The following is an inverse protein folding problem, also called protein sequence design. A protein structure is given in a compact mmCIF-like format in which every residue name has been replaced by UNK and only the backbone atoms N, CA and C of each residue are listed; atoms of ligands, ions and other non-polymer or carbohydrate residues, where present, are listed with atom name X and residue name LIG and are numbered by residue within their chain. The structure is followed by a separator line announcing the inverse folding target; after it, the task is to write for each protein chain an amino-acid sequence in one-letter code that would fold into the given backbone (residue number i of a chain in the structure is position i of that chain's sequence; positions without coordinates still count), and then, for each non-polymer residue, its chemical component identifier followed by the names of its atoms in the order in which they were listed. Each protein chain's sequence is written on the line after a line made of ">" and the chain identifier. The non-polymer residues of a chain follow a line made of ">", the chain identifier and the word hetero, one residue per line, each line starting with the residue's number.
data_IF_851308280012
#
_entry.id   IF_851308280012
#
_cell.length_a   1.000
_cell.length_b   1.000
_cell.length_c   1.000
_cell.angle_alpha   90.00
_cell.angle_beta   90.00
_cell.angle_gamma   90.00
#
_symmetry.space_group_name_H-M   'P 1'
#
loop_
_entity.id
_entity.type
_entity.pdbx_description
1 polymer ?
#
# COMPACT_ATOMS: atom_id res chain seq x y z
N UNK A 1 57.43 -56.15 -30.36
CA UNK A 1 56.94 -57.51 -30.55
C UNK A 1 55.65 -57.05 -29.77
N UNK A 2 54.24 -56.51 -29.98
CA UNK A 2 53.61 -57.81 -31.20
C UNK A 2 52.31 -57.37 -31.44
N UNK A 3 51.29 -57.54 -32.23
CA UNK A 3 49.96 -57.25 -31.86
C UNK A 3 49.47 -57.94 -31.55
N UNK A 4 47.88 -57.65 -31.37
CA UNK A 4 46.14 -58.47 -31.49
C UNK A 4 46.00 -58.30 -30.16
N UNK A 5 45.07 -57.40 -29.66
CA UNK A 5 43.57 -57.27 -30.01
C UNK A 5 42.32 -58.29 -29.88
N UNK A 6 41.39 -58.03 -28.61
CA UNK A 6 39.91 -58.46 -28.49
C UNK A 6 39.52 -56.76 -27.72
N UNK A 7 38.29 -56.54 -28.31
CA UNK A 7 37.26 -56.52 -28.39
C UNK A 7 36.74 -57.26 -27.45
N UNK A 8 35.57 -56.95 -26.56
CA UNK A 8 34.36 -55.64 -26.54
C UNK A 8 34.39 -55.10 -25.66
N UNK A 9 33.10 -54.08 -25.43
CA UNK A 9 32.57 -53.09 -26.62
C UNK A 9 32.15 -52.08 -26.14
N UNK A 10 31.18 -51.06 -26.83
CA UNK A 10 31.12 -49.21 -26.42
C UNK A 10 29.66 -49.40 -26.34
N UNK A 11 29.44 -49.15 -24.40
CA UNK A 11 27.73 -48.62 -24.35
C UNK A 11 27.65 -47.21 -24.75
N UNK A 12 26.76 -46.67 -26.18
CA UNK A 12 25.49 -45.54 -26.19
C UNK A 12 25.12 -45.48 -25.06
N UNK A 13 25.03 -44.61 -24.46
CA UNK A 13 24.14 -43.75 -23.70
C UNK A 13 23.20 -43.65 -24.69
N UNK A 14 21.78 -44.54 -24.47
CA UNK A 14 20.64 -44.08 -24.64
C UNK A 14 19.94 -42.70 -24.07
N UNK A 15 18.98 -41.95 -25.03
CA UNK A 15 18.05 -41.29 -24.62
C UNK A 15 16.92 -41.69 -24.04
N UNK A 16 16.81 -42.04 -22.59
CA UNK A 16 15.46 -42.59 -21.65
C UNK A 16 14.50 -41.32 -22.02
N UNK A 17 13.21 -41.64 -22.95
CA UNK A 17 12.17 -41.53 -23.23
C UNK A 17 11.60 -40.80 -21.93
N UNK A 18 11.36 -39.02 -22.44
CA UNK A 18 10.33 -39.03 -21.34
C UNK A 18 8.49 -39.68 -21.53
N UNK A 19 7.84 -40.35 -20.73
CA UNK A 19 6.46 -40.51 -20.37
C UNK A 19 5.83 -39.45 -21.02
N UNK A 20 4.71 -39.61 -21.86
CA UNK A 20 4.05 -38.76 -22.34
C UNK A 20 2.93 -38.06 -21.32
N UNK A 21 2.88 -36.64 -21.05
CA UNK A 21 2.03 -35.97 -19.85
C UNK A 21 1.04 -36.26 -20.46
N UNK A 22 0.09 -37.32 -19.32
CA UNK A 22 -1.19 -37.53 -19.28
C UNK A 22 -1.94 -36.07 -19.38
N UNK A 23 -2.20 -35.93 -20.87
CA UNK A 23 -3.50 -35.03 -21.17
C UNK A 23 -4.66 -35.12 -20.00
N UNK A 24 -5.06 -34.47 -18.74
CA UNK A 24 -6.06 -34.45 -17.92
C UNK A 24 -7.70 -34.19 -18.87
N UNK A 25 -8.11 -35.36 -19.71
CA UNK A 25 -8.89 -34.70 -20.38
C UNK A 25 -10.40 -34.24 -19.76
N UNK A 26 -10.54 -32.72 -19.59
CA UNK A 26 -11.62 -32.10 -19.10
C UNK A 26 -12.94 -32.69 -19.46
N UNK A 27 -13.53 -32.89 -18.78
CA UNK A 27 -15.31 -33.27 -19.15
C UNK A 27 -16.21 -32.27 -19.24
N UNK A 28 -16.89 -32.46 -20.62
CA UNK A 28 -17.77 -31.11 -21.28
C UNK A 28 -18.58 -30.51 -20.23
N UNK A 29 -18.28 -29.16 -19.81
CA UNK A 29 -18.52 -28.34 -19.18
C UNK A 29 -18.20 -26.61 -19.59
N UNK A 30 -19.23 -25.61 -19.77
CA UNK A 30 -19.32 -24.54 -20.19
C UNK A 30 -17.82 -23.78 -19.81
N UNK A 31 -17.05 -23.29 -20.35
CA UNK A 31 -15.66 -22.65 -20.06
C UNK A 31 -16.24 -21.42 -19.66
N UNK A 32 -16.59 -21.82 -18.20
CA UNK A 32 -15.88 -19.89 -17.09
C UNK A 32 -14.61 -19.27 -17.24
N UNK A 33 -14.64 -17.97 -18.15
CA UNK A 33 -14.19 -17.59 -18.52
C UNK A 33 -14.40 -16.02 -18.56
N UNK A 34 -13.65 -15.07 -17.51
CA UNK A 34 -13.31 -13.58 -18.18
C UNK A 34 -13.10 -12.70 -19.47
N UNK A 35 -12.36 -13.81 -19.85
CA UNK A 35 -11.78 -13.14 -21.15
C UNK A 35 -12.65 -12.73 -22.28
N UNK A 36 -12.84 -11.20 -22.78
CA UNK A 36 -14.09 -10.71 -23.28
C UNK A 36 -14.91 -9.84 -22.84
N UNK A 37 -15.59 -10.27 -21.39
CA UNK A 37 -15.63 -9.44 -20.73
C UNK A 37 -15.78 -7.97 -20.80
N UNK A 38 -16.98 -7.38 -20.89
CA UNK A 38 -16.83 -5.57 -21.52
C UNK A 38 -16.85 -4.95 -19.58
N UNK A 39 -16.06 -4.53 -19.38
CA UNK A 39 -15.64 -3.21 -18.37
C UNK A 39 -16.34 -2.19 -19.09
N UNK A 40 -17.28 -1.36 -18.26
CA UNK A 40 -17.74 -0.26 -18.35
C UNK A 40 -17.35 0.91 -17.39
N UNK A 41 -16.10 2.54 -17.32
CA UNK A 41 -15.88 3.05 -16.79
C UNK A 41 -16.58 4.02 -17.30
N UNK A 42 -17.16 5.05 -16.34
CA UNK A 42 -17.73 6.34 -16.17
C UNK A 42 -16.64 7.60 -15.54
N UNK A 43 -16.03 8.24 -16.26
CA UNK A 43 -15.26 9.42 -15.72
C UNK A 43 -16.06 10.99 -15.33
N UNK A 44 -15.23 11.60 -14.85
CA UNK A 44 -16.14 12.69 -13.79
C UNK A 44 -16.93 13.29 -14.82
N UNK A 45 -16.88 13.54 -15.80
CA UNK A 45 -17.47 13.92 -16.77
C UNK A 45 -19.04 14.11 -17.58
N UNK A 46 -18.56 12.35 -17.39
CA UNK A 46 -19.87 11.23 -17.46
C UNK A 46 -19.43 10.40 -18.64
N UNK A 47 -18.56 10.78 -18.91
CA UNK A 47 -18.36 9.64 -20.51
C UNK A 47 -18.10 8.51 -20.12
N UNK A 48 -18.27 7.78 -21.21
CA UNK A 48 -18.47 6.09 -21.04
C UNK A 48 -17.08 5.21 -21.78
N UNK A 49 -16.13 4.99 -20.61
CA UNK A 49 -15.11 4.00 -21.85
C UNK A 49 -15.26 2.75 -21.93
N UNK A 50 -14.95 1.96 -22.76
CA UNK A 50 -15.20 0.38 -22.32
C UNK A 50 -14.21 0.12 -22.87
N UNK A 51 -13.95 -1.25 -21.83
CA UNK A 51 -12.81 -2.26 -22.05
C UNK A 51 -13.18 -3.31 -21.96
N UNK A 52 -12.19 -4.12 -22.51
CA UNK A 52 -12.74 -5.95 -22.91
C UNK A 52 -11.41 -6.88 -21.96
N UNK A 53 -11.99 -7.51 -20.85
CA UNK A 53 -10.85 -8.10 -20.06
C UNK A 53 -10.44 -9.13 -20.96
N UNK A 54 -9.09 -9.59 -20.58
CA UNK A 54 -8.20 -10.29 -21.28
C UNK A 54 -8.21 -11.63 -20.68
N UNK A 55 -7.49 -12.62 -21.01
CA UNK A 55 -7.16 -14.00 -19.79
C UNK A 55 -7.00 -13.78 -18.82
N UNK A 56 -5.77 -12.69 -18.23
CA UNK A 56 -4.95 -12.75 -17.16
C UNK A 56 -6.15 -12.27 -16.00
N UNK A 57 -7.55 -11.83 -16.47
CA UNK A 57 -8.32 -12.01 -15.38
C UNK A 57 -8.92 -12.83 -14.69
N UNK A 58 -8.92 -13.89 -15.34
CA UNK A 58 -9.20 -15.23 -14.59
C UNK A 58 -7.65 -15.64 -13.93
N UNK A 59 -6.77 -15.32 -14.30
CA UNK A 59 -5.17 -15.70 -13.23
C UNK A 59 -5.18 -14.40 -12.01
N UNK A 60 -5.65 -13.31 -12.54
CA UNK A 60 -5.83 -12.70 -10.87
C UNK A 60 -7.40 -12.78 -10.52
N UNK A 61 -8.39 -13.74 -10.37
CA UNK A 61 -9.35 -13.94 -9.81
C UNK A 61 -8.65 -15.37 -9.03
N UNK A 62 -8.17 -15.97 -9.61
CA UNK A 62 -7.02 -17.02 -9.40
C UNK A 62 -5.92 -16.95 -8.12
N UNK A 63 -5.38 -15.94 -8.96
CA UNK A 63 -4.12 -15.42 -7.64
C UNK A 63 -5.35 -14.87 -6.55
N UNK A 64 -5.82 -14.05 -6.10
CA UNK A 64 -6.72 -13.69 -4.69
C UNK A 64 -7.33 -14.87 -4.16
N UNK A 65 -7.96 -15.72 -4.97
CA UNK A 65 -8.81 -16.53 -4.11
C UNK A 65 -7.94 -17.94 -3.26
N UNK A 66 -6.82 -18.12 -4.03
CA UNK A 66 -5.82 -18.83 -3.68
C UNK A 66 -4.78 -18.59 -2.72
N UNK A 67 -4.69 -17.13 -2.55
CA UNK A 67 -3.59 -16.35 -1.73
C UNK A 67 -4.24 -16.75 -0.70
N UNK A 68 -5.60 -16.33 -0.60
CA UNK A 68 -6.68 -16.03 0.76
C UNK A 68 -6.35 -17.20 1.36
N UNK A 69 -7.04 -18.51 0.31
CA UNK A 69 -6.98 -20.19 1.13
C UNK A 69 -5.80 -20.61 1.68
N UNK A 70 -4.85 -20.03 0.78
CA UNK A 70 -3.29 -20.30 1.80
C UNK A 70 -2.96 -19.68 3.16
N UNK A 71 -3.49 -18.73 2.87
CA UNK A 71 -3.61 -17.75 4.59
C UNK A 71 -4.27 -18.45 5.51
N UNK A 72 -5.37 -18.93 5.12
CA UNK A 72 -6.70 -19.53 6.31
C UNK A 72 -6.29 -20.65 6.34
N UNK A 73 -5.92 -21.56 5.44
CA UNK A 73 -5.36 -22.91 5.66
C UNK A 73 -4.05 -22.69 7.02
N UNK A 74 -2.55 -21.54 6.59
CA UNK A 74 -2.28 -21.15 7.71
C UNK A 74 -2.93 -21.07 9.13
N UNK A 75 -3.71 -20.20 9.03
CA UNK A 75 -4.63 -19.60 10.29
C UNK A 75 -5.37 -20.86 11.03
N UNK A 76 -5.87 -21.58 10.27
CA UNK A 76 -6.56 -22.99 11.04
C UNK A 76 -5.19 -24.10 11.40
N UNK A 77 -4.38 -23.96 11.35
CA UNK A 77 -3.04 -24.62 11.92
C UNK A 77 -2.59 -25.81 10.92
N UNK A 78 -3.26 -25.77 9.74
CA UNK A 78 -3.08 -26.60 8.65
C UNK A 78 -1.23 -26.92 8.47
N UNK A 79 -0.83 -28.20 8.47
CA UNK A 79 0.05 -28.74 7.61
C UNK A 79 0.92 -28.27 6.70
N UNK A 80 1.73 -27.72 5.98
CA UNK A 80 2.04 -27.65 4.58
C UNK A 80 2.21 -28.75 3.93
N UNK A 81 2.21 -28.71 2.34
CA UNK A 81 2.12 -27.54 1.52
C UNK A 81 0.45 -27.10 1.95
N UNK A 82 0.79 -26.21 2.10
CA UNK A 82 -0.94 -24.98 2.11
C UNK A 82 -1.33 -25.03 0.75
N UNK A 83 -1.16 -25.29 -0.75
CA UNK A 83 -1.42 -25.18 -2.22
C UNK A 83 -0.84 -26.10 -2.85
N UNK A 84 -1.62 -26.51 -3.87
CA UNK A 84 -0.59 -27.34 -4.89
C UNK A 84 0.52 -26.44 -6.28
N UNK A 85 -0.13 -25.01 -5.69
CA UNK A 85 0.72 -23.98 -6.87
C UNK A 85 2.40 -23.76 -6.38
N UNK A 86 2.75 -24.11 -7.66
CA UNK A 86 4.62 -24.01 -7.32
C UNK A 86 4.93 -22.70 -6.94
N UNK A 87 4.16 -21.45 -7.64
CA UNK A 87 4.70 -20.53 -7.46
C UNK A 87 4.39 -19.50 -6.31
N UNK A 88 3.89 -20.21 -5.64
CA UNK A 88 2.87 -19.42 -4.69
C UNK A 88 4.12 -20.75 -2.81
N UNK A 89 4.12 -21.77 -3.72
CA UNK A 89 5.34 -23.12 -2.89
C UNK A 89 6.95 -22.63 -2.34
N UNK A 90 7.02 -21.57 -3.61
CA UNK A 90 8.60 -21.21 -3.89
C UNK A 90 8.98 -19.64 -3.86
N UNK A 91 8.10 -19.18 -3.75
CA UNK A 91 8.58 -17.68 -3.77
C UNK A 91 7.61 -16.57 -3.05
N UNK A 92 7.95 -15.41 -2.21
CA UNK A 92 7.21 -14.69 -1.60
C UNK A 92 6.13 -14.00 -1.63
N UNK A 93 4.93 -13.90 -1.15
CA UNK A 93 4.27 -13.39 -1.78
C UNK A 93 3.42 -12.58 -0.24
N UNK A 94 2.64 -11.30 0.12
CA UNK A 94 1.84 -10.72 1.07
C UNK A 94 0.95 -11.52 0.44
N UNK A 95 0.03 -11.06 1.84
CA UNK A 95 -1.22 -11.93 1.74
C UNK A 95 -2.17 -11.17 0.93
N UNK A 96 -3.99 -11.16 0.99
CA UNK A 96 -4.39 -10.53 0.06
C UNK A 96 -4.76 -9.54 0.27
N UNK A 97 -5.26 -9.49 1.87
CA UNK A 97 -5.53 -8.29 2.58
C UNK A 97 -3.98 -7.57 3.44
N UNK A 98 -3.32 -6.35 2.75
CA UNK A 98 -2.81 -6.19 3.44
C UNK A 98 -2.31 -5.81 5.29
N UNK A 99 -3.52 -6.07 5.62
CA UNK A 99 -3.81 -5.90 6.98
C UNK A 99 -3.27 -7.12 7.72
N UNK A 100 -3.34 -7.98 7.00
CA UNK A 100 -3.00 -9.54 7.66
C UNK A 100 -1.62 -9.58 7.06
N UNK A 101 -1.00 -9.03 6.49
CA UNK A 101 0.80 -9.19 6.50
C UNK A 101 2.07 -8.71 7.49
N UNK A 102 2.99 -9.64 7.83
CA UNK A 102 3.93 -10.14 8.86
C UNK A 102 4.37 -8.46 9.52
N UNK A 103 4.91 -7.39 8.78
CA UNK A 103 5.02 -6.50 9.02
C UNK A 103 4.08 -5.31 9.44
N UNK A 104 2.95 -5.70 9.07
CA UNK A 104 1.48 -4.70 9.35
C UNK A 104 1.06 -5.47 10.62
N UNK A 105 0.73 -6.72 10.74
CA UNK A 105 0.42 -7.09 11.59
C UNK A 105 1.35 -7.05 13.22
N UNK A 106 2.58 -6.73 13.11
CA UNK A 106 3.58 -6.62 13.90
C UNK A 106 3.43 -4.58 14.77
N UNK A 107 3.05 -3.82 13.49
CA UNK A 107 2.82 -2.52 13.68
C UNK A 107 1.26 -2.44 14.46
N UNK A 108 0.82 -3.54 14.18
CA UNK A 108 -0.44 -3.31 15.33
C UNK A 108 -0.42 -4.31 16.96
N UNK A 109 0.43 -5.11 16.88
CA UNK A 109 0.82 -5.83 18.49
C UNK A 109 1.42 -4.73 18.97
N UNK A 110 2.92 -4.49 18.31
CA UNK A 110 4.09 -3.91 19.05
C UNK A 110 4.32 -2.29 19.08
N UNK A 111 4.22 -1.69 17.71
CA UNK A 111 4.03 -0.86 17.61
C UNK A 111 3.05 0.23 17.60
N UNK A 112 1.61 -0.07 17.83
CA UNK A 112 0.28 1.24 17.91
C UNK A 112 0.30 0.67 19.41
N UNK A 113 0.18 -0.57 20.08
CA UNK A 113 -0.40 -1.01 20.92
C UNK A 113 0.49 -1.48 22.13
N UNK A 114 1.41 -0.80 22.63
CA UNK A 114 2.54 -0.97 23.14
C UNK A 114 2.96 0.60 23.43
N UNK A 115 2.98 0.99 24.95
CA UNK A 115 3.41 2.41 24.73
C UNK A 115 1.96 3.19 25.18
N UNK A 116 2.68 4.73 25.24
CA UNK A 116 1.50 5.63 25.46
C UNK A 116 0.29 5.05 24.53
N UNK A 117 -0.76 5.09 25.14
CA UNK A 117 -2.06 5.40 24.05
C UNK A 117 -2.47 6.74 23.39
N UNK A 118 -1.80 7.82 23.85
CA UNK A 118 -2.07 9.01 23.08
C UNK A 118 -1.73 8.99 21.79
N UNK A 119 -2.14 10.11 20.81
CA UNK A 119 -2.48 9.96 19.79
C UNK A 119 -0.78 10.23 19.25
N UNK A 120 -0.07 11.63 19.48
CA UNK A 120 0.95 12.04 19.01
C UNK A 120 2.36 10.78 19.21
N UNK A 121 2.16 10.52 20.42
CA UNK A 121 3.40 8.67 20.18
C UNK A 121 2.85 7.70 19.17
N UNK A 122 1.58 7.75 19.54
CA UNK A 122 1.80 6.28 18.19
C UNK A 122 1.84 6.63 17.00
N UNK A 123 1.64 8.19 16.56
CA UNK A 123 1.97 8.38 15.15
C UNK A 123 3.21 8.50 15.27
N UNK A 124 4.25 8.72 16.07
CA UNK A 124 5.73 9.03 15.95
C UNK A 124 6.75 7.43 16.35
N UNK A 125 5.50 6.54 16.94
CA UNK A 125 6.21 5.02 16.91
C UNK A 125 5.62 4.64 15.76
N UNK A 126 4.75 4.68 14.49
CA UNK A 126 4.46 4.29 13.82
C UNK A 126 5.44 4.75 12.29
N UNK A 127 5.39 5.94 12.73
CA UNK A 127 6.27 6.83 11.46
C UNK A 127 8.22 6.10 11.97
N UNK A 128 8.57 5.79 13.03
CA UNK A 128 9.43 5.70 13.56
C UNK A 128 9.88 4.09 12.97
N UNK A 129 8.57 3.15 12.88
CA UNK A 129 8.85 2.17 12.63
C UNK A 129 8.88 1.98 10.72
N UNK A 130 8.13 2.82 10.16
CA UNK A 130 8.55 2.93 8.64
C UNK A 130 9.03 3.53 7.85
N UNK A 131 9.91 4.44 8.16
CA UNK A 131 11.05 4.90 8.13
C UNK A 131 12.22 4.23 8.10
N UNK A 132 12.05 2.87 8.60
CA UNK A 132 13.12 1.55 8.30
C UNK A 132 12.28 0.29 8.19
N UNK A 133 11.39 0.22 8.07
CA UNK A 133 10.30 -0.71 7.27
C UNK A 133 10.84 -2.76 7.97
N UNK A 134 11.32 -2.38 9.03
CA UNK A 134 12.62 -4.03 9.60
C UNK A 134 11.74 -3.95 11.31
N UNK A 135 11.26 -4.89 11.45
CA UNK A 135 11.47 -5.16 12.85
C UNK A 135 12.05 -5.51 13.55
N UNK A 136 13.35 -6.10 13.49
CA UNK A 136 14.66 -6.27 13.67
C UNK A 136 15.10 -4.81 14.22
N UNK A 137 15.16 -3.46 13.26
CA UNK A 137 15.61 -2.31 13.88
C UNK A 137 14.69 -1.70 14.76
N UNK A 138 13.49 -2.23 14.96
CA UNK A 138 12.35 -1.65 16.07
C UNK A 138 12.63 -2.42 17.20
N UNK A 139 12.74 -3.42 17.28
CA UNK A 139 13.25 -4.18 18.24
C UNK A 139 14.63 -3.74 18.73
N UNK A 140 15.76 -3.86 18.49
CA UNK A 140 16.65 -2.84 18.37
C UNK A 140 16.30 -1.86 19.55
N UNK A 141 16.03 -0.61 18.59
CA UNK A 141 15.35 0.23 19.27
C UNK A 141 14.57 0.43 20.77
N UNK A 142 13.86 -1.02 20.79
CA UNK A 142 13.05 -0.99 22.11
C UNK A 142 14.32 -1.70 23.27
N UNK A 143 15.59 -2.59 22.74
CA UNK A 143 16.65 -3.23 23.49
C UNK A 143 17.29 -1.67 24.26
N UNK A 144 17.65 -0.91 23.49
CA UNK A 144 19.01 -0.19 23.43
C UNK A 144 17.50 1.43 24.37
N UNK A 145 16.43 1.45 24.32
CA UNK A 145 15.66 3.07 24.39
C UNK A 145 14.55 2.77 25.53
N UNK A 146 14.15 1.41 25.33
CA UNK A 146 12.73 0.89 25.85
C UNK A 146 11.36 1.28 24.54
N UNK A 147 10.30 1.07 25.13
CA UNK A 147 9.51 1.23 23.64
C UNK A 147 9.33 3.08 23.30
N UNK A 148 9.58 3.30 22.33
CA UNK A 148 10.20 4.50 21.79
C UNK A 148 8.57 5.26 22.03
N UNK A 149 9.30 6.49 22.41
CA UNK A 149 8.36 7.61 22.84
C UNK A 149 8.92 9.11 22.16
N UNK A 150 7.73 9.99 21.52
CA UNK A 150 8.18 11.08 21.24
C UNK A 150 8.73 11.71 22.53
N UNK A 151 8.10 11.97 23.27
CA UNK A 151 8.47 12.71 24.89
C UNK A 151 10.44 12.25 25.52
N UNK A 152 10.60 11.16 24.96
CA UNK A 152 11.85 10.50 25.09
C UNK A 152 12.45 10.44 24.42
N UNK A 153 12.31 11.00 22.72
CA UNK A 153 13.72 10.62 21.63
C UNK A 153 14.38 12.01 21.53
N UNK A 154 15.82 11.12 21.77
CA UNK A 154 17.17 12.12 21.60
C UNK A 154 17.40 11.52 19.90
N UNK A 155 17.75 12.24 19.09
CA UNK A 155 18.03 11.87 17.58
C UNK A 155 19.61 11.45 17.73
N UNK A 156 20.28 12.56 18.66
CA UNK A 156 21.74 12.14 18.41
C UNK A 156 22.11 10.70 19.05
N UNK A 157 21.37 10.04 20.15
CA UNK A 157 21.24 8.77 20.65
C UNK A 157 20.93 7.98 19.56
N UNK A 158 19.58 7.61 19.13
CA UNK A 158 19.40 7.36 18.61
C UNK A 158 20.27 7.29 17.18
N UNK A 159 20.75 8.09 16.31
CA UNK A 159 21.65 8.11 15.38
C UNK A 159 22.90 7.18 16.14
N UNK A 160 23.52 7.61 17.12
CA UNK A 160 24.65 7.06 17.67
C UNK A 160 24.42 5.30 17.73
N UNK A 161 23.42 4.72 17.90
CA UNK A 161 23.14 3.26 18.67
C UNK A 161 22.89 2.75 17.13
N UNK A 162 22.65 3.94 16.10
CA UNK A 162 22.04 3.34 14.56
C UNK A 162 23.44 2.99 13.93
N UNK A 163 24.32 3.56 13.97
CA UNK A 163 25.51 3.87 13.25
C UNK A 163 26.17 2.74 14.38
N UNK A 164 26.51 2.33 15.44
CA UNK A 164 27.15 1.40 16.14
C UNK A 164 26.63 -0.21 15.42
N UNK A 165 25.19 -0.41 15.34
CA UNK A 165 24.60 -1.24 14.74
C UNK A 165 24.88 -1.44 13.49
N UNK A 166 25.17 -0.83 12.55
CA UNK A 166 25.34 -0.50 11.21
C UNK A 166 26.79 -0.71 10.82
N UNK A 167 27.51 -0.40 12.02
CA UNK A 167 29.07 -1.10 12.26
C UNK A 167 29.50 -2.83 12.07
N UNK A 168 29.01 -3.18 12.86
CA UNK A 168 28.02 -5.00 13.18
C UNK A 168 27.78 -5.39 11.68
N UNK A 169 27.43 -4.80 10.72
CA UNK A 169 27.47 -5.12 9.18
C UNK A 169 25.45 -5.34 9.22
N UNK A 170 25.16 -4.77 10.30
CA UNK A 170 23.18 -5.14 9.99
C UNK A 170 22.77 -4.04 9.16
N UNK A 171 22.05 -4.44 8.28
CA UNK A 171 21.04 -3.57 7.31
C UNK A 171 19.71 -2.85 8.22
N UNK A 172 20.48 -1.73 8.10
CA UNK A 172 18.89 -1.00 9.09
C UNK A 172 17.02 -1.05 8.29
N UNK A 173 17.44 -1.48 6.98
CA UNK A 173 16.17 -1.60 6.23
C UNK A 173 16.07 -2.37 5.71
N UNK A 174 14.39 -2.94 5.70
CA UNK A 174 13.74 -3.81 5.21
C UNK A 174 13.79 -4.33 3.89
N UNK A 175 13.28 -5.05 2.92
CA UNK A 175 13.32 -5.44 1.50
C UNK A 175 12.09 -5.00 0.87
N UNK A 176 10.75 -4.90 1.42
CA UNK A 176 9.87 -4.24 0.64
C UNK A 176 10.14 -2.70 1.33
N UNK A 177 9.23 -1.46 -0.02
CA UNK A 177 8.78 -0.49 0.74
C UNK A 177 9.70 0.24 1.19
N UNK A 178 11.30 -0.33 0.59
CA UNK A 178 12.29 0.89 1.14
C UNK A 178 12.43 1.96 1.26
N UNK A 179 12.38 2.98 2.27
CA UNK A 179 12.24 4.56 2.76
C UNK A 179 13.49 4.97 2.38
N UNK A 180 13.90 5.60 0.95
CA UNK A 180 14.86 6.53 0.65
C UNK A 180 14.89 7.57 1.39
N UNK A 181 15.80 7.88 2.23
CA UNK A 181 16.71 9.34 3.18
C UNK A 181 16.51 10.50 2.13
N UNK A 182 15.53 11.36 2.52
CA UNK A 182 15.70 12.62 1.65
C UNK A 182 17.01 12.82 1.93
N UNK A 183 17.66 13.99 0.60
CA UNK A 183 18.81 13.91 -0.01
C UNK A 183 19.53 14.78 1.16
N UNK A 184 20.73 14.71 1.54
CA UNK A 184 21.27 15.86 2.22
C UNK A 184 21.45 17.17 1.87
N UNK A 185 21.04 17.89 0.86
CA UNK A 185 20.54 18.67 0.31
C UNK A 185 19.20 19.43 0.26
N UNK A 186 18.58 18.54 0.84
CA UNK A 186 17.33 18.78 1.49
C UNK A 186 17.13 18.75 2.70
N UNK A 187 17.78 18.04 3.73
CA UNK A 187 17.57 17.86 5.13
C UNK A 187 18.96 17.70 5.79
N UNK A 188 19.77 18.32 5.46
CA UNK A 188 21.16 18.29 6.22
C UNK A 188 21.50 16.69 6.32
N UNK A 189 22.48 16.30 7.73
CA UNK A 189 22.59 14.81 7.87
C UNK A 189 23.94 13.97 6.78
N UNK A 190 24.53 13.60 7.16
CA UNK A 190 25.45 12.52 6.46
C UNK A 190 25.00 10.98 6.01
N UNK A 191 24.63 10.58 7.73
CA UNK A 191 24.42 9.04 7.75
C UNK A 191 22.84 8.87 7.01
N UNK A 192 22.40 7.99 6.36
CA UNK A 192 21.10 7.23 6.28
C UNK A 192 20.17 7.65 6.98
N UNK A 193 20.25 7.13 7.96
CA UNK A 193 19.33 6.60 9.70
C UNK A 193 19.50 8.36 10.34
N UNK A 194 20.16 9.06 10.06
CA UNK A 194 20.37 10.74 10.91
C UNK A 194 18.93 11.57 10.11
N UNK A 195 19.02 11.12 8.43
CA UNK A 195 18.26 12.02 7.43
C UNK A 195 16.80 11.48 7.35
N UNK A 196 17.03 10.42 8.37
CA UNK A 196 15.31 9.31 8.10
C UNK A 196 15.11 9.71 9.75
N UNK A 197 15.72 10.13 10.68
CA UNK A 197 15.38 10.60 12.02
C UNK A 197 15.21 12.06 11.94
N UNK A 198 15.85 13.10 11.23
CA UNK A 198 15.66 14.13 10.85
C UNK A 198 13.89 14.39 10.11
N UNK A 199 13.60 13.55 9.43
CA UNK A 199 12.33 13.29 8.96
C UNK A 199 10.87 13.29 9.49
N UNK A 200 11.37 12.44 10.57
CA UNK A 200 10.82 12.35 11.75
C UNK A 200 10.85 13.15 12.84
N UNK A 201 11.57 14.03 12.54
CA UNK A 201 11.70 15.00 13.78
C UNK A 201 11.31 16.10 13.20
N UNK A 202 11.32 16.32 12.13
CA UNK A 202 10.77 17.53 11.18
C UNK A 202 8.68 17.23 11.12
N UNK A 203 8.69 16.27 11.14
CA UNK A 203 7.20 16.09 10.68
C UNK A 203 6.03 15.82 12.38
N UNK A 204 7.43 15.75 13.57
CA UNK A 204 7.09 15.84 14.37
C UNK A 204 6.79 17.15 15.37
N UNK A 205 7.63 18.01 14.85
CA UNK A 205 7.80 19.25 15.38
C UNK A 205 6.94 20.50 14.34
N UNK A 206 6.42 20.01 12.77
CA UNK A 206 5.92 20.93 12.36
C UNK A 206 4.39 21.06 12.56
N UNK A 207 4.03 20.08 13.43
CA UNK A 207 2.76 19.41 13.88
C UNK A 207 1.61 18.98 12.65
N UNK A 208 2.63 17.96 12.03
CA UNK A 208 2.00 16.55 11.05
C UNK A 208 1.20 16.13 12.03
N UNK A 209 0.72 15.33 13.49
CA UNK A 209 0.19 14.50 14.27
C UNK A 209 -1.18 15.51 14.14
N UNK A 210 -1.31 16.63 14.90
CA UNK A 210 -2.13 18.02 14.49
C UNK A 210 -3.03 18.02 13.42
N UNK A 211 -2.60 18.30 11.69
CA UNK A 211 -3.05 18.14 10.83
C UNK A 211 -3.94 16.78 10.27
N UNK A 212 -3.29 15.80 10.83
CA UNK A 212 -3.69 14.59 10.54
C UNK A 212 -4.87 13.66 11.05
N UNK A 213 -5.02 14.20 12.48
CA UNK A 213 -6.06 14.21 13.51
C UNK A 213 -7.61 14.76 12.64
N UNK A 214 -7.24 15.64 11.89
CA UNK A 214 -8.51 16.77 11.21
C UNK A 214 -8.81 16.23 9.56
N UNK A 215 -8.08 15.14 9.52
CA UNK A 215 -8.29 14.68 8.22
C UNK A 215 -9.24 13.58 8.00
N UNK A 216 -10.96 13.87 7.20
CA UNK A 216 -11.63 13.20 7.46
C UNK A 216 -11.45 11.65 6.57
N UNK A 217 -10.52 12.10 5.52
CA UNK A 217 -10.59 11.09 4.05
C UNK A 217 -9.15 10.85 4.17
N UNK A 218 -8.49 9.30 3.38
CA UNK A 218 -7.74 8.88 3.62
C UNK A 218 -6.83 9.71 2.37
N UNK A 219 -7.61 10.38 0.93
CA UNK A 219 -6.78 11.05 0.69
C UNK A 219 -6.26 12.20 1.09
N UNK A 220 -6.76 12.87 2.35
CA UNK A 220 -6.46 14.06 2.87
C UNK A 220 -5.01 13.61 3.73
N UNK A 221 -4.93 12.30 4.16
CA UNK A 221 -3.52 12.29 4.60
C UNK A 221 -2.28 12.33 3.83
N UNK A 222 -2.39 11.56 2.40
CA UNK A 222 -2.09 11.44 1.62
C UNK A 222 -1.53 12.84 1.11
N UNK A 223 -2.44 13.73 1.15
CA UNK A 223 -2.12 15.47 0.61
C UNK A 223 -0.91 16.29 1.93
N UNK A 224 -1.78 16.16 3.07
CA UNK A 224 -1.03 16.31 4.33
C UNK A 224 0.68 15.91 4.82
N UNK A 225 0.74 14.40 3.94
CA UNK A 225 1.98 13.58 3.78
C UNK A 225 2.64 14.17 2.89
N UNK A 226 2.41 14.43 1.69
CA UNK A 226 3.19 14.73 0.81
C UNK A 226 3.91 16.08 0.40
N UNK A 227 3.79 17.00 1.70
CA UNK A 227 4.45 18.14 1.88
C UNK A 227 6.01 17.61 2.43
N UNK A 228 6.05 16.83 3.27
CA UNK A 228 7.27 15.86 3.41
C UNK A 228 8.24 15.28 2.12
N UNK A 229 9.96 15.65 2.10
CA UNK A 229 10.71 14.73 1.61
C UNK A 229 10.34 13.39 1.15
N UNK A 230 10.59 12.89 0.43
CA UNK A 230 10.38 11.66 0.04
C UNK A 230 9.11 11.12 0.23
N UNK A 231 7.91 11.77 0.65
CA UNK A 231 6.33 11.28 0.93
C UNK A 231 5.41 11.80 -0.34
N UNK A 232 5.95 12.53 -1.30
CA UNK A 232 4.85 13.20 -2.27
C UNK A 232 4.36 12.25 -3.28
N UNK A 233 4.38 10.51 -3.21
CA UNK A 233 3.77 9.32 -4.03
C UNK A 233 3.63 8.08 -3.28
N UNK A 234 3.76 7.29 -3.82
CA UNK A 234 3.34 5.41 -3.46
C UNK A 234 4.15 5.37 -1.70
N UNK A 235 5.52 6.03 -1.49
CA UNK A 235 5.79 5.80 -0.44
C UNK A 235 4.99 6.45 1.00
N UNK A 236 4.50 8.07 0.20
CA UNK A 236 4.00 8.52 1.61
C UNK A 236 2.13 7.68 2.06
N UNK A 237 2.04 7.30 0.82
CA UNK A 237 0.75 6.35 0.84
C UNK A 237 0.97 5.09 1.50
N UNK A 238 1.74 4.31 1.54
CA UNK A 238 2.20 3.31 2.30
C UNK A 238 2.39 3.77 3.77
N UNK A 239 2.82 4.49 4.12
CA UNK A 239 2.89 5.64 5.55
C UNK A 239 1.85 5.73 6.36
N UNK A 240 0.86 6.35 5.58
CA UNK A 240 -0.87 6.58 5.83
C UNK A 240 -1.42 5.21 5.51
N UNK A 241 -1.17 4.37 5.20
CA UNK A 241 -2.08 3.25 5.32
C UNK A 241 -1.65 2.69 7.01
N UNK A 242 -0.18 2.76 7.33
CA UNK A 242 0.00 2.57 8.53
C UNK A 242 -0.36 3.06 9.25
N UNK A 243 -0.10 4.46 9.21
CA UNK A 243 -1.06 5.32 10.19
C UNK A 243 -2.83 4.86 10.55
N UNK A 244 -3.21 5.11 9.52
CA UNK A 244 -4.69 4.61 9.93
C UNK A 244 -5.47 3.59 10.31
N UNK A 245 -4.67 2.69 10.92
CA UNK A 245 -4.43 1.57 11.58
C UNK A 245 -4.65 1.97 13.37
N UNK A 246 -3.91 3.51 13.46
CA UNK A 246 -4.56 4.18 14.77
C UNK A 246 -5.67 4.08 14.66
N UNK A 247 -6.11 3.41 16.52
CA UNK A 247 -7.58 3.78 16.61
C UNK A 247 -8.20 4.85 16.34
N UNK A 248 -7.95 6.13 16.87
CA UNK A 248 -8.45 7.31 16.11
C UNK A 248 -8.15 7.95 15.11
N UNK A 249 -7.83 7.17 14.33
CA UNK A 249 -8.02 7.45 12.30
C UNK A 249 -8.72 6.69 12.15
N UNK A 250 -8.31 5.56 11.67
CA UNK A 250 -9.84 4.84 11.49
C UNK A 250 -10.63 5.03 10.22
N UNK A 251 -9.77 5.94 9.53
CA UNK A 251 -10.68 6.58 7.83
C UNK A 251 -11.26 5.45 6.73
N UNK A 252 -12.21 5.47 6.11
CA UNK A 252 -12.83 4.45 5.01
C UNK A 252 -11.32 3.90 4.64
N UNK A 253 -11.06 2.63 3.97
CA UNK A 253 -10.25 2.40 2.64
C UNK A 253 -11.06 2.17 1.62
N UNK A 254 -11.88 3.56 1.23
CA UNK A 254 -12.73 3.70 -0.33
C UNK A 254 -11.71 3.97 -1.67
N UNK A 255 -10.26 5.03 -1.09
CA UNK A 255 -9.72 5.59 -1.92
C UNK A 255 -8.45 4.75 -1.94
N UNK A 256 -7.58 4.62 -3.14
CA UNK A 256 -6.26 4.31 -3.27
C UNK A 256 -5.41 4.90 -4.05
N UNK A 257 -4.27 4.90 -4.11
CA UNK A 257 -3.15 4.92 -4.84
C UNK A 257 -2.33 4.43 -5.35
N UNK A 258 -2.88 3.25 -7.14
CA UNK A 258 -2.26 2.32 -7.64
C UNK A 258 -0.41 2.64 -7.73
N UNK A 259 0.16 1.88 -7.20
CA UNK A 259 1.96 1.95 -7.49
C UNK A 259 2.21 0.77 -8.64
N UNK A 260 3.08 1.35 -9.47
CA UNK A 260 4.04 0.80 -10.28
C UNK A 260 3.46 -0.88 -10.40
N UNK A 261 3.60 -1.29 -9.43
CA UNK A 261 2.80 -3.20 -9.23
C UNK A 261 1.64 -3.12 -10.07
N UNK A 262 0.67 -2.05 -9.06
CA UNK A 262 -0.31 -2.12 -9.03
C UNK A 262 -1.43 -1.75 -10.50
N UNK A 263 -0.90 -0.74 -11.41
CA UNK A 263 -1.22 -0.30 -12.49
C UNK A 263 -0.51 -1.33 -13.80
N UNK A 264 0.61 -2.15 -12.98
CA UNK A 264 0.87 -3.07 -14.29
C UNK A 264 -0.21 -4.32 -14.52
N UNK A 265 -0.43 -4.65 -13.13
CA UNK A 265 -1.90 -5.31 -12.92
C UNK A 265 -3.27 -5.18 -13.62
N UNK A 266 -3.70 -4.06 -13.38
CA UNK A 266 -4.52 -3.66 -14.78
C UNK A 266 -4.29 -3.69 -16.27
N UNK A 267 -3.52 -2.75 -16.59
CA UNK A 267 -2.49 -3.75 -17.85
C UNK A 267 -2.72 -4.86 -17.78
N UNK A 268 -2.07 -5.76 -17.19
CA UNK A 268 -2.66 -7.11 -17.51
C UNK A 268 -4.23 -7.76 -17.84
N UNK A 269 -4.70 -6.76 -17.21
CA UNK A 269 -6.24 -6.93 -16.84
C UNK A 269 -7.13 -6.27 -18.38
N UNK A 270 -6.90 -5.03 -18.36
CA UNK A 270 -7.81 -4.43 -19.44
C UNK A 270 -6.74 -4.45 -20.97
N UNK A 271 -5.88 -4.74 -20.65
CA UNK A 271 -4.89 -5.18 -22.27
C UNK A 271 -3.85 -3.20 -21.96
N UNK A 272 -2.93 -3.64 -23.26
CA UNK A 272 -2.67 -2.38 -23.26
C UNK A 272 -2.65 -0.85 -23.49
N UNK A 273 -4.25 -1.01 -24.20
CA UNK A 273 -4.69 0.24 -24.34
C UNK A 273 -5.86 0.94 -23.75
N UNK A 274 -5.52 0.37 -22.42
CA UNK A 274 -6.08 1.30 -20.75
C UNK A 274 -5.14 2.53 -20.87
N UNK A 275 -6.17 3.47 -21.04
CA UNK A 275 -5.25 5.26 -20.52
C UNK A 275 -4.69 5.27 -19.24
N UNK A 276 -3.63 5.85 -19.15
CA UNK A 276 -2.95 6.39 -18.09
C UNK A 276 -4.02 7.04 -17.54
N UNK A 277 -4.72 7.85 -17.41
CA UNK A 277 -6.08 8.81 -16.82
C UNK A 277 -7.19 7.87 -16.62
N UNK A 278 -7.47 6.64 -17.02
CA UNK A 278 -8.57 5.57 -16.52
C UNK A 278 -7.83 4.55 -15.66
N UNK A 279 -6.97 4.68 -15.07
CA UNK A 279 -6.10 3.82 -13.78
C UNK A 279 -6.48 3.53 -12.34
N UNK A 280 -7.34 4.97 -12.19
CA UNK A 280 -7.99 4.71 -10.90
C UNK A 280 -9.59 4.38 -11.18
N UNK A 281 -10.27 4.35 -12.50
CA UNK A 281 -11.66 3.70 -12.68
C UNK A 281 -11.72 2.49 -12.88
N UNK A 282 -10.44 2.14 -13.57
CA UNK A 282 -10.29 1.15 -13.56
C UNK A 282 -9.78 -0.32 -12.28
N UNK A 283 -9.24 0.69 -11.09
CA UNK A 283 -8.95 0.00 -10.24
C UNK A 283 -10.53 0.14 -9.22
N UNK A 284 -11.27 1.40 -9.41
CA UNK A 284 -12.65 1.27 -9.05
C UNK A 284 -13.52 -0.33 -9.57
N UNK A 285 -13.26 -0.31 -10.75
CA UNK A 285 -14.37 -1.18 -11.29
C UNK A 285 -13.98 -2.34 -10.63
N UNK A 286 -12.99 -2.93 -10.48
CA UNK A 286 -12.44 -3.89 -10.67
C UNK A 286 -12.90 -4.13 -8.92
N UNK A 287 -12.72 -3.55 -8.00
CA UNK A 287 -13.20 -3.30 -6.67
C UNK A 287 -14.35 -3.57 -6.74
N UNK A 288 -14.99 -2.77 -7.20
CA UNK A 288 -16.96 -2.99 -7.26
C UNK A 288 -17.27 -4.19 -7.73
N UNK A 289 -16.61 -4.92 -9.04
CA UNK A 289 -17.52 -6.24 -9.68
C UNK A 289 -16.13 -7.50 -8.90
N UNK A 290 -15.42 -6.86 -7.96
CA UNK A 290 -14.98 -8.56 -7.71
C UNK A 290 -15.33 -9.70 -7.48
N UNK A 291 -16.67 -9.42 -6.52
CA UNK A 291 -17.64 -10.45 -6.56
C UNK A 291 -18.18 -11.78 -7.65
N UNK A 292 -18.20 -10.57 -8.59
CA UNK A 292 -19.34 -10.95 -9.66
C UNK A 292 -18.08 -11.89 -10.74
N UNK A 293 -16.65 -11.38 -10.51
CA UNK A 293 -15.78 -11.58 -11.51
C UNK A 293 -15.03 -12.80 -10.62
N UNK A 294 -15.41 -13.45 -9.14
CA UNK A 294 -14.80 -14.29 -8.73
C UNK A 294 -15.91 -15.74 -9.14
N UNK A 295 -17.24 -15.48 -9.40
CA UNK A 295 -18.34 -15.98 -9.54
C UNK A 295 -18.01 -16.26 -11.53
N UNK A 296 -17.88 -15.44 -12.07
CA UNK A 296 -17.84 -15.11 -13.58
C UNK A 296 -16.61 -16.72 -14.14
N UNK A 297 -15.53 -16.54 -13.21
CA UNK A 297 -14.21 -17.22 -13.26
C UNK A 297 -14.60 -19.10 -12.83
N UNK A 298 -15.61 -18.73 -12.78
CA UNK A 298 -16.27 -20.38 -11.84
C UNK A 298 -15.74 -20.83 -10.53
N UNK A 299 -15.55 -19.67 -9.39
CA UNK A 299 -15.44 -20.40 -8.29
C UNK A 299 -17.14 -19.85 -7.47
N UNK A 300 -17.24 -19.81 -6.31
CA UNK A 300 -18.56 -19.68 -5.72
C UNK A 300 -18.46 -18.72 -4.92
N UNK A 301 -19.49 -18.52 -4.07
CA UNK A 301 -19.66 -16.86 -3.35
C UNK A 301 -18.43 -17.73 -1.93
N UNK A 302 -18.70 -18.50 -1.53
CA UNK A 302 -17.53 -18.78 0.22
C UNK A 302 -16.39 -18.83 -0.52
N UNK A 303 -16.09 -19.37 -1.84
CA UNK A 303 -14.42 -18.60 -2.23
C UNK A 303 -13.78 -17.11 -2.34
N UNK A 304 -15.07 -16.27 -2.15
CA UNK A 304 -14.88 -14.65 -2.09
C UNK A 304 -14.30 -14.63 -0.98
N UNK A 305 -12.81 -13.40 -0.86
CA UNK A 305 -12.47 -13.57 0.34
C UNK A 305 -13.35 -12.73 1.86
N UNK A 306 -12.78 -12.88 2.77
CA UNK A 306 -12.95 -12.30 4.08
C UNK A 306 -12.11 -12.03 4.93
N UNK A 307 -12.34 -10.86 5.56
CA UNK A 307 -11.41 -10.92 6.93
C UNK A 307 -11.82 -12.16 8.07
N UNK A 308 -13.78 -11.58 8.13
CA UNK A 308 -14.13 -12.35 9.58
C UNK A 308 -15.07 -13.58 8.31
N UNK A 309 -15.43 -14.92 8.79
CA UNK A 309 -16.17 -15.45 8.14
C UNK A 309 -17.67 -14.73 8.16
N UNK A 310 -18.44 -14.56 6.86
CA UNK A 310 -19.57 -14.13 6.49
C UNK A 310 -19.34 -13.10 6.44
N UNK A 311 -18.50 -12.15 6.57
CA UNK A 311 -18.38 -10.41 5.91
C UNK A 311 -17.66 -10.52 4.52
N UNK A 312 -17.75 -11.00 3.83
CA UNK A 312 -16.80 -11.00 2.39
C UNK A 312 -16.77 -9.54 1.59
N UNK A 313 -15.62 -8.91 1.05
CA UNK A 313 -15.09 -7.62 0.86
C UNK A 313 -13.79 -8.07 0.75
N UNK A 314 -13.27 -7.31 -0.23
CA UNK A 314 -11.90 -6.54 -0.67
C UNK A 314 -12.15 -5.07 -0.29
N UNK A 315 -11.14 -4.32 0.47
CA UNK A 315 -11.02 -2.74 0.30
C UNK A 315 -10.61 -2.32 -1.14
N UNK A 316 -10.83 -1.19 -1.44
CA UNK A 316 -10.03 -0.55 -3.30
C UNK A 316 -8.68 -0.51 -2.62
N UNK A 317 -7.95 -0.48 -1.33
CA UNK A 317 -6.55 -1.01 -1.08
C UNK A 317 -6.12 -2.48 -0.91
N UNK A 318 -7.34 -3.15 -0.56
CA UNK A 318 -6.61 -4.75 -0.70
C UNK A 318 -6.71 -5.17 -2.60
N UNK A 319 -7.63 -4.17 -2.99
CA UNK A 319 -7.51 -4.88 -4.69
C UNK A 319 -6.25 -4.29 -4.88
N UNK A 320 -5.83 -2.89 -4.64
CA UNK A 320 -4.57 -2.09 -5.71
C UNK A 320 -3.31 -2.57 -5.04
N UNK A 321 -3.27 -3.54 -3.30
CA UNK A 321 -2.15 -4.36 -2.72
C UNK A 321 -1.74 -5.65 -3.48
N UNK A 322 -3.37 -6.27 -3.56
CA UNK A 322 -3.13 -7.61 -4.42
C UNK A 322 -2.90 -7.54 -5.88
N UNK A 323 -3.32 -6.26 -6.66
CA UNK A 323 -3.24 -6.44 -7.69
C UNK A 323 -1.21 -6.27 -8.27
N UNK A 324 -0.88 -5.30 -7.29
CA UNK A 324 0.82 -5.88 -7.16
C UNK A 324 0.98 -7.56 -7.00
N UNK A 325 1.26 -7.74 -6.46
CA UNK A 325 1.36 -9.24 -6.04
C UNK A 325 0.68 -9.99 -7.20
N UNK A 326 -0.24 -9.79 -7.86
CA UNK A 326 -0.44 -10.33 -8.93
C UNK A 326 0.18 -10.41 -10.32
N UNK A 327 0.53 -8.85 -10.06
CA UNK A 327 1.31 -8.79 -11.35
C UNK A 327 2.97 -9.10 -11.42
N UNK A 328 3.32 -9.41 -9.86
CA UNK A 328 4.28 -10.49 -9.59
C UNK A 328 4.69 -12.06 -10.02
N UNK A 329 3.57 -12.64 -10.05
CA UNK A 329 3.09 -13.63 -9.93
C UNK A 329 2.57 -13.92 -11.56
N UNK A 330 2.38 -13.28 -12.28
CA UNK A 330 2.02 -13.24 -13.72
C UNK A 330 3.60 -13.58 -14.38
N UNK A 331 4.18 -12.42 -13.83
CA UNK A 331 6.01 -12.61 -14.06
C UNK A 331 6.93 -13.38 -13.74
N UNK A 332 6.70 -13.74 -12.98
CA UNK A 332 6.93 -15.55 -12.52
C UNK A 332 6.64 -16.46 -13.52
N UNK A 333 5.91 -16.69 -13.85
CA UNK A 333 4.89 -17.29 -14.26
C UNK A 333 5.08 -17.07 -15.96
N UNK A 334 5.74 -16.29 -16.45
CA UNK A 334 6.44 -15.97 -17.45
C UNK A 334 7.73 -16.75 -18.27
N UNK A 335 7.45 -17.51 -19.23
CA UNK A 335 9.01 -17.91 -19.71
C UNK A 335 10.22 -17.00 -19.58
N UNK A 336 9.92 -15.67 -19.26
CA UNK A 336 11.06 -14.73 -19.35
C UNK A 336 11.34 -15.04 -17.41
N UNK A 337 13.11 -15.23 -17.76
CA UNK A 337 13.37 -15.51 -16.34
C UNK A 337 13.33 -13.99 -15.07
N UNK A 338 12.35 -13.88 -14.51
CA UNK A 338 11.85 -13.26 -13.43
C UNK A 338 12.29 -13.68 -11.89
N UNK A 339 13.40 -13.58 -11.10
CA UNK A 339 13.92 -13.91 -10.38
C UNK A 339 13.02 -13.32 -9.19
N UNK A 340 12.47 -14.44 -8.21
CA UNK A 340 11.40 -13.87 -6.78
C UNK A 340 12.23 -14.18 -5.94
N UNK A 341 11.69 -13.37 -4.67
CA UNK A 341 13.08 -13.78 -3.43
C UNK A 341 12.05 -14.99 -2.93
N UNK A 342 13.38 -16.29 -2.85
CA UNK A 342 12.68 -17.46 -2.48
C UNK A 342 12.07 -17.36 -0.67
N UNK A 343 11.08 -18.21 -1.26
CA UNK A 343 10.26 -19.04 0.05
C UNK A 343 11.05 -20.16 0.27
N UNK A 344 10.89 -20.00 1.68
CA UNK A 344 11.40 -21.62 2.30
C UNK A 344 10.37 -21.97 3.19
N UNK A 345 9.77 -22.81 2.65
CA UNK A 345 8.39 -23.67 3.27
C UNK A 345 8.90 -24.44 4.15
N UNK A 346 9.99 -25.04 4.79
CA UNK A 346 10.37 -26.01 5.97
C UNK A 346 10.73 -24.73 7.20
N UNK A 347 10.90 -23.15 7.12
CA UNK A 347 11.31 -22.56 7.63
C UNK A 347 10.15 -21.87 7.90
N UNK A 348 8.97 -21.80 7.20
CA UNK A 348 7.77 -21.45 7.10
C UNK A 348 6.92 -21.37 8.59
N UNK A 349 6.93 -20.59 9.52
CA UNK A 349 6.11 -20.55 10.45
C UNK A 349 4.88 -20.76 10.52
N UNK A 350 3.66 -21.78 10.73
CA UNK A 350 2.04 -22.21 10.89
C UNK A 350 1.60 -21.06 11.19
N UNK A 351 2.11 -20.61 12.75
CA UNK A 351 1.09 -19.38 13.19
C UNK A 351 1.08 -18.01 12.22
N UNK A 352 0.37 -18.03 11.71
CA UNK A 352 0.00 -16.43 11.13
C UNK A 352 -1.11 -15.71 12.42
N UNK A 353 -0.99 -14.62 12.85
CA UNK A 353 -1.77 -13.74 13.00
C UNK A 353 -3.07 -12.98 12.20
N UNK A 354 -4.15 -12.72 12.71
CA UNK A 354 -4.92 -12.42 12.58
C UNK A 354 -5.56 -11.09 13.82
N UNK A 355 -5.05 -9.92 13.86
CA UNK A 355 -5.11 -9.12 14.72
C UNK A 355 -5.78 -8.09 13.48
N UNK A 356 -7.06 -7.22 14.26
CA UNK A 356 -7.35 -6.10 13.29
C UNK A 356 -7.14 -4.76 14.34
N UNK A 357 -7.48 -3.95 13.90
CA UNK A 357 -7.44 -2.51 14.94
C UNK A 357 -8.33 -2.78 15.81
N UNK A 358 -8.22 -1.44 16.67
CA UNK A 358 -9.01 -1.23 17.89
C UNK A 358 -10.00 -0.80 17.06
N UNK A 359 -11.65 -0.52 17.01
CA UNK A 359 -12.44 0.13 16.25
C UNK A 359 -12.82 -0.35 14.65
N UNK A 360 -12.02 -1.52 14.65
CA UNK A 360 -11.67 -1.71 12.96
C UNK A 360 -13.52 -2.03 12.16
N UNK A 361 -13.60 -1.67 11.06
CA UNK A 361 -14.88 -1.68 10.51
C UNK A 361 -14.69 -1.96 9.29
N UNK A 362 -15.65 -2.98 8.56
CA UNK A 362 -15.62 -3.15 6.95
C UNK A 362 -15.15 -1.44 6.33
N UNK A 363 -14.73 -1.51 5.33
CA UNK A 363 -14.12 -0.61 4.28
C UNK A 363 -15.83 0.06 3.89
N UNK A 364 -16.74 -0.38 3.33
CA UNK A 364 -18.46 -0.27 3.10
C UNK A 364 -19.03 0.05 4.40
N UNK A 365 -18.45 0.05 5.40
CA UNK A 365 -19.35 0.39 6.56
C UNK A 365 -18.75 1.53 7.19
N UNK A 366 -17.70 1.92 7.20
CA UNK A 366 -17.17 3.18 7.46
C UNK A 366 -17.06 4.20 6.62
N UNK A 367 -17.43 3.84 4.91
CA UNK A 367 -17.64 4.68 4.20
C UNK A 367 -19.44 5.30 4.33
N UNK A 368 -20.31 4.28 4.65
CA UNK A 368 -21.37 4.53 4.70
C UNK A 368 -21.67 5.84 6.55
N UNK A 369 -21.33 5.14 7.04
CA UNK A 369 -20.85 6.17 8.19
C UNK A 369 -20.22 7.60 7.90
N UNK A 370 -19.21 7.22 7.64
CA UNK A 370 -18.47 9.12 6.74
C UNK A 370 -19.44 9.48 5.88
N UNK A 371 -19.99 8.98 5.21
CA UNK A 371 -20.57 9.73 3.94
C UNK A 371 -21.98 10.03 4.66
N UNK A 372 -22.62 9.71 5.37
CA UNK A 372 -23.62 10.30 5.90
C UNK A 372 -23.34 12.20 7.17
N UNK A 373 -22.42 12.43 6.74
CA UNK A 373 -21.87 13.37 7.36
C UNK A 373 -21.78 14.57 6.22
N UNK A 374 -21.92 14.12 5.46
CA UNK A 374 -21.73 14.94 3.68
C UNK A 374 -23.28 15.38 3.73
N UNK A 375 -23.32 16.95 4.16
CA UNK A 375 -24.85 17.50 4.05
C UNK A 375 -24.72 18.37 2.89
N UNK A 376 -23.87 18.28 2.14
CA UNK A 376 -24.39 19.17 0.61
C UNK A 376 -25.19 19.96 0.12
N UNK A 377 -24.87 21.28 1.20
CA UNK A 377 -25.40 22.17 1.34
C UNK A 377 -25.39 23.01 -0.20
N UNK A 378 -26.70 23.48 -0.09
CA UNK A 378 -26.68 24.60 -1.55
C UNK A 378 -26.13 25.68 -1.15
N UNK A 379 -25.81 26.72 -2.65
CA UNK A 379 -24.91 28.07 -2.57
C UNK A 379 -26.01 29.01 -1.78
N UNK A 380 -25.01 30.05 -1.14
CA UNK A 380 -25.66 30.87 -0.19
C UNK A 380 -26.53 32.04 -1.27
N UNK A 381 -27.40 32.79 -1.03
CA UNK A 381 -27.74 33.88 -1.43
C UNK A 381 -27.11 34.46 -2.99
N UNK A 382 -26.00 34.35 -3.10
CA UNK A 382 -24.71 35.07 -4.24
C UNK A 382 -24.31 33.93 -5.32
N UNK A 383 -24.98 32.37 -4.55
CA UNK A 383 -24.18 31.42 -5.47
C UNK A 383 -22.84 31.03 -4.67
N UNK A 384 -22.43 31.69 -3.57
CA UNK A 384 -21.63 31.32 -2.96
C UNK A 384 -21.12 29.98 -2.43
N UNK A 385 -19.68 29.26 -1.92
CA UNK A 385 -19.79 28.17 -1.01
C UNK A 385 -19.40 28.08 0.02
N UNK A 386 -19.34 27.59 1.39
CA UNK A 386 -18.48 27.88 2.17
C UNK A 386 -16.94 26.80 2.11
N UNK A 387 -15.53 27.15 2.54
CA UNK A 387 -14.78 26.22 2.16
C UNK A 387 -14.49 25.54 3.74
N UNK A 388 -14.18 24.62 3.94
CA UNK A 388 -13.58 23.91 5.00
C UNK A 388 -12.01 23.91 5.60
N UNK A 389 -11.68 23.40 4.35
CA UNK A 389 -9.81 23.26 4.34
C UNK A 389 -9.50 23.89 2.61
N UNK A 390 -8.09 24.28 3.02
CA UNK A 390 -7.04 24.12 1.19
C UNK A 390 -6.06 22.86 2.12
N UNK A 391 -6.35 22.61 0.69
CA UNK A 391 -5.62 20.75 0.43
C UNK A 391 -4.16 21.16 -0.22
N UNK A 392 -4.40 21.82 -1.32
CA UNK A 392 -2.86 21.92 -2.27
C UNK A 392 -2.72 23.51 -2.62
N UNK A 393 -1.50 24.07 -3.20
CA UNK A 393 -1.50 25.27 -4.14
C UNK A 393 -0.34 24.85 -5.87
N UNK A 394 -1.03 25.39 -6.59
CA UNK A 394 -0.33 25.41 -7.90
C UNK A 394 -0.40 26.66 -8.24
N UNK A 395 0.38 26.30 -9.45
CA UNK A 395 0.06 27.50 -10.82
C UNK A 395 -0.58 26.99 -11.87
N UNK A 396 -1.85 27.46 -12.24
CA UNK A 396 -2.25 27.32 -13.29
C UNK A 396 -2.63 28.41 -13.81
N UNK A 397 -2.69 28.35 -15.59
CA UNK A 397 -2.14 29.53 -16.73
C UNK A 397 -1.30 30.76 -15.91
N UNK A 398 -0.47 30.63 -15.05
CA UNK A 398 0.52 31.06 -14.42
C UNK A 398 -0.17 32.12 -13.19
N UNK A 399 -1.14 31.33 -12.61
CA UNK A 399 -1.90 32.14 -11.74
C UNK A 399 -1.74 31.28 -10.41
N UNK A 400 -1.63 31.54 -9.30
CA UNK A 400 -2.24 30.89 -7.98
C UNK A 400 -3.15 30.14 -7.93
N UNK A 401 -3.57 29.08 -7.53
CA UNK A 401 -4.80 28.48 -7.22
C UNK A 401 -4.53 27.98 -5.83
N UNK A 402 -5.86 27.38 -5.41
CA UNK A 402 -5.81 26.34 -4.36
C UNK A 402 -6.48 25.47 -4.40
N UNK A 403 -6.55 23.89 -4.65
CA UNK A 403 -7.59 22.93 -4.03
C UNK A 403 -8.33 23.53 -2.78
N UNK A 404 -9.43 23.27 -2.93
CA UNK A 404 -10.60 23.46 -1.82
C UNK A 404 -10.93 22.28 -1.82
N UNK A 405 -11.72 22.07 -0.22
CA UNK A 405 -12.47 21.20 -0.02
C UNK A 405 -14.29 22.10 0.35
N UNK A 406 -14.79 21.69 -0.27
CA UNK A 406 -16.32 22.47 0.03
C UNK A 406 -17.03 22.00 1.68
N UNK A 407 -17.37 22.60 2.05
CA UNK A 407 -17.76 22.83 3.32
C UNK A 407 -19.22 21.71 3.19
N UNK A 408 -19.29 20.73 3.94
CA UNK A 408 -20.50 19.69 3.80
C UNK A 408 -20.42 18.41 2.89
N UNK A 409 -19.00 18.69 1.67
CA UNK A 409 -19.10 17.78 0.90
C UNK A 409 -17.55 17.17 1.03
N UNK A 410 -17.75 16.08 -0.01
CA UNK A 410 -16.69 14.83 -0.29
C UNK A 410 -15.45 15.63 -1.06
N UNK A 411 -14.50 14.50 -1.22
CA UNK A 411 -13.58 14.88 -2.19
C UNK A 411 -13.47 14.79 -3.40
N UNK A 412 -14.78 14.16 -3.99
CA UNK A 412 -15.25 14.02 -5.65
C UNK A 412 -16.00 15.74 -5.66
N UNK A 413 -15.72 16.41 -5.00
CA UNK A 413 -16.41 18.29 -4.98
C UNK A 413 -15.15 18.94 -5.03
N UNK A 414 -14.05 18.43 -4.63
CA UNK A 414 -12.79 19.31 -4.42
C UNK A 414 -12.35 20.10 -5.94
N UNK A 415 -12.49 21.44 -5.79
CA UNK A 415 -11.89 22.10 -7.38
C UNK A 415 -10.83 22.78 -6.98
N UNK A 416 -10.38 23.38 -8.33
CA UNK A 416 -9.04 24.58 -8.29
C UNK A 416 -9.81 25.72 -8.35
N UNK A 417 -9.21 26.52 -7.30
CA UNK A 417 -9.81 28.11 -7.67
C UNK A 417 -8.76 29.15 -7.37
N UNK A 418 -8.77 30.22 -7.80
CA UNK A 418 -7.98 31.19 -7.51
C UNK A 418 -7.67 31.83 -6.11
N UNK A 419 -6.18 31.72 -5.80
CA UNK A 419 -5.75 31.76 -4.42
C UNK A 419 -6.20 33.33 -4.08
N UNK A 420 -6.64 34.27 -5.05
CA UNK A 420 -6.89 35.58 -4.64
C UNK A 420 -8.30 35.79 -3.93
N UNK A 421 -9.57 34.66 -4.40
CA UNK A 421 -10.85 34.78 -4.31
C UNK A 421 -10.79 34.36 -2.37
N UNK A 422 -9.91 33.31 -2.03
CA UNK A 422 -10.36 33.34 -0.54
C UNK A 422 -9.05 33.53 0.35
N UNK A 423 -8.38 34.73 0.37
CA UNK A 423 -7.63 35.43 0.89
C UNK A 423 -8.79 37.32 1.30
N UNK A 424 -9.66 36.91 0.57
CA UNK A 424 -10.88 37.92 1.14
C UNK A 424 -11.79 36.89 2.05
N UNK A 425 -12.57 35.95 1.38
CA UNK A 425 -13.78 35.15 1.88
C UNK A 425 -13.23 34.29 3.21
N UNK A 426 -12.28 33.57 3.08
CA UNK A 426 -11.18 32.48 4.44
C UNK A 426 -10.46 33.16 4.79
N UNK A 427 -9.58 34.09 5.38
CA UNK A 427 -8.83 34.48 5.55
C UNK A 427 -7.70 33.48 6.57
N UNK A 428 -8.38 32.77 7.62
CA UNK A 428 -7.97 32.58 8.30
C UNK A 428 -7.34 30.85 8.04
N UNK A 429 -8.51 30.40 6.77
CA UNK A 429 -7.84 28.62 6.28
C UNK A 429 -6.11 29.19 5.48
N UNK A 430 -6.33 30.25 4.82
CA UNK A 430 -5.59 30.57 4.20
C UNK A 430 -3.96 31.05 4.61
N UNK A 431 -4.15 31.55 5.57
CA UNK A 431 -2.92 31.67 6.77
C UNK A 431 -2.79 30.20 7.51
N UNK A 432 -3.39 29.94 8.03
CA UNK A 432 -3.10 28.19 8.36
C UNK A 432 -2.88 27.32 7.96
N UNK A 433 -2.85 27.52 6.20
CA UNK A 433 -2.54 26.68 5.35
C UNK A 433 -0.64 27.33 4.89
N UNK A 434 -0.91 28.07 5.09
CA UNK A 434 0.44 28.88 4.54
C UNK A 434 1.91 28.92 5.43
N UNK A 435 0.84 29.38 6.83
CA UNK A 435 1.78 29.00 7.96
C UNK A 435 2.53 27.94 7.84
N UNK A 436 1.80 26.44 7.96
CA UNK A 436 1.86 25.19 7.91
C UNK A 436 2.72 24.85 7.05
N UNK A 437 2.60 25.74 5.53
CA UNK A 437 4.03 25.13 4.79
C UNK A 437 5.11 26.12 4.96
N UNK A 438 5.10 27.28 6.10
CA UNK A 438 6.52 27.79 5.95
C UNK A 438 7.15 27.47 7.09
N UNK A 439 6.30 26.90 8.02
CA UNK A 439 7.09 26.13 8.86
C UNK A 439 7.65 25.16 8.63
N UNK A 440 7.32 23.94 7.92
CA UNK A 440 8.31 23.28 7.19
C UNK A 440 9.67 23.72 6.67
N UNK A 441 9.36 24.20 5.94
CA UNK A 441 10.29 24.96 5.20
C UNK A 441 12.00 25.72 6.07
N UNK A 442 11.03 26.23 7.28
CA UNK A 442 11.86 26.93 8.01
C UNK A 442 12.55 25.49 8.66
N UNK A 443 11.86 24.70 9.24
CA UNK A 443 12.44 23.28 9.96
C UNK A 443 13.12 22.73 8.85
N UNK A 444 13.29 22.62 7.40
CA UNK A 444 14.31 22.22 6.49
C UNK A 444 15.42 22.98 6.39
N UNK A 445 15.63 24.38 6.62
CA UNK A 445 16.51 25.35 6.49
C UNK A 445 16.90 25.33 7.87
N UNK A 446 16.51 25.16 8.75
CA UNK A 446 17.58 24.72 10.41
C UNK A 446 18.19 23.67 10.21
N UNK A 447 17.57 22.34 10.03
CA UNK A 447 18.27 21.44 9.14
C UNK A 447 19.22 21.34 8.67
N UNK A 448 19.34 21.99 7.27
CA UNK A 448 19.94 21.94 6.37
C UNK A 448 20.90 23.12 7.02
N UNK A 449 21.24 24.06 7.46
CA UNK A 449 22.37 24.86 8.27
C UNK A 449 22.69 24.28 9.16
N UNK A 450 22.54 23.06 9.72
CA UNK A 450 22.96 22.66 11.41
C UNK A 450 22.81 23.08 12.63
N UNK A 451 21.28 24.05 12.04
CA UNK A 451 20.67 24.66 13.83
C UNK A 451 19.67 24.01 14.27
N UNK A 452 19.91 22.67 14.05
CA UNK A 452 19.34 21.52 14.78
C UNK A 452 19.86 20.97 15.27
#
# INVERSE_FOLDING_TARGET
>A
MGRLRSSTSAQSKQSASRPPARSTSVASATKHTLAGTLAVFVDNDGDKHTYKLSKSADTFVYVVVERHKIFERRCAGDPAPWTTDRIFQECRFTNVYRILDRDTQYILYAVIAKGSADFRERVFRVLLFRLFDRIDTYEFLIEEFGVPSWKGFDRKAYTKALDGRKADGFSLAGHAYQMPAPTESKIGGSSYHDRLLRLLELMMLSGFTDVISECAELCDLQVAIALYPTMNAFLGYQVILDLNMIPQLMLPEDWALPGPGAQKGLHMIFGKQLKPTHISLALSWVHEHFDELVIGAGFSKKDIPSLKPGTPGLSIVDIEHVLCEYSKYVRIASPDKYNCRPFDLQEASSKVTRILPKNWKSARAAFLERNRKYTNPAADKKGEYEISAILDDAKIDGELHYKVRWQGWGPDADTWEPAATFKKQSPELVDAYVERRSKIEDLLKKYRSGRM
#
